data_IF_024131823342
#
_entry.id   IF_024131823342
#
_cell.length_a   1.000
_cell.length_b   1.000
_cell.length_c   1.000
_cell.angle_alpha   90.00
_cell.angle_beta   90.00
_cell.angle_gamma   90.00
#
_symmetry.space_group_name_H-M   'P 1'
#
loop_
_entity.id
_entity.type
_entity.pdbx_description
1 polymer ?
#
# COMPACT_ATOMS: atom_id res chain seq x y z
N UNK A 1 11.59 -17.36 -4.48
CA UNK A 1 10.23 -16.65 -4.65
C UNK A 1 9.24 -17.37 -3.66
N UNK A 2 9.55 -17.61 -2.34
CA UNK A 2 8.43 -18.01 -1.57
C UNK A 2 7.91 -16.64 -0.39
N UNK A 3 9.01 -15.45 -0.36
CA UNK A 3 8.33 -14.11 0.47
C UNK A 3 7.11 -13.32 -0.18
N UNK A 4 7.25 -13.50 -1.93
CA UNK A 4 5.79 -13.14 -2.63
C UNK A 4 4.53 -13.50 -2.15
N UNK A 5 4.65 -14.62 -1.35
CA UNK A 5 3.22 -15.18 -0.97
C UNK A 5 2.38 -14.88 0.52
N UNK A 6 3.35 -14.51 0.80
CA UNK A 6 3.07 -13.87 2.42
C UNK A 6 2.23 -12.07 1.84
N UNK A 7 2.84 -11.93 0.62
CA UNK A 7 2.20 -10.49 0.34
C UNK A 7 1.33 -10.37 -0.52
N UNK A 8 1.30 -11.43 -1.22
CA UNK A 8 0.06 -11.31 -2.06
C UNK A 8 -1.76 -11.09 -1.30
N UNK A 9 -1.69 -11.33 0.19
CA UNK A 9 -3.05 -11.15 0.76
C UNK A 9 -3.21 -9.32 0.81
N UNK A 10 -2.25 -9.20 1.25
CA UNK A 10 -1.93 -7.41 1.75
C UNK A 10 -2.33 -6.95 0.51
N UNK A 11 -1.48 -7.27 -0.48
CA UNK A 11 -1.84 -6.65 -2.01
C UNK A 11 -3.40 -6.61 -2.55
N UNK A 12 -4.18 -7.90 -2.41
CA UNK A 12 -5.34 -8.31 -3.00
C UNK A 12 -6.18 -7.20 -1.72
N UNK A 13 -6.31 -7.34 -0.86
CA UNK A 13 -7.01 -5.96 0.15
C UNK A 13 -6.65 -4.99 -0.27
N UNK A 14 -5.39 -4.19 -0.35
CA UNK A 14 -5.83 -3.02 -0.83
C UNK A 14 -6.04 -2.57 -2.14
N UNK A 15 -5.86 -3.90 -3.42
CA UNK A 15 -6.61 -3.92 -4.36
C UNK A 15 -7.98 -3.39 -4.53
N UNK A 16 -8.70 -4.17 -3.71
CA UNK A 16 -9.81 -4.39 -3.30
C UNK A 16 -10.75 -2.95 -2.85
N UNK A 17 -9.99 -2.57 -1.88
CA UNK A 17 -10.30 -1.36 -0.93
C UNK A 17 -10.00 -0.25 -2.06
N UNK A 18 -8.77 -0.08 -2.82
CA UNK A 18 -9.09 1.05 -3.95
C UNK A 18 -10.02 0.52 -4.96
N UNK A 19 -9.84 -0.28 -5.29
CA UNK A 19 -11.20 0.22 -6.37
C UNK A 19 -12.63 0.46 -5.42
N UNK A 20 -12.93 -0.21 -4.62
CA UNK A 20 -14.16 0.09 -3.76
C UNK A 20 -14.29 1.81 -3.57
N UNK A 21 -13.04 2.52 -3.24
CA UNK A 21 -13.23 3.43 -2.92
C UNK A 21 -13.56 4.43 -3.99
N UNK A 22 -12.73 3.91 -5.38
CA UNK A 22 -12.85 4.59 -6.33
C UNK A 22 -13.96 4.45 -7.37
N UNK A 23 -14.63 3.68 -7.17
CA UNK A 23 -16.27 3.28 -7.71
C UNK A 23 -17.12 4.09 -6.72
N UNK A 24 -17.31 4.23 -5.23
CA UNK A 24 -17.74 5.11 -4.82
C UNK A 24 -17.26 6.74 -4.73
N UNK A 25 -16.81 7.20 -5.66
CA UNK A 25 -16.44 8.51 -6.19
C UNK A 25 -15.07 9.03 -5.47
N UNK A 26 -14.02 8.67 -4.70
CA UNK A 26 -13.18 8.77 -3.85
C UNK A 26 -12.08 8.27 -4.54
N UNK A 27 -11.91 8.92 -5.87
CA UNK A 27 -10.81 8.78 -6.42
C UNK A 27 -9.21 9.72 -5.96
N UNK A 28 -9.36 10.31 -4.90
CA UNK A 28 -8.23 10.98 -4.17
C UNK A 28 -7.92 9.95 -2.87
N UNK A 29 -8.03 9.61 -2.61
CA UNK A 29 -7.55 8.71 -1.69
C UNK A 29 -6.93 7.61 -2.03
N UNK A 30 -7.18 7.00 -2.92
CA UNK A 30 -6.40 5.84 -3.44
C UNK A 30 -5.29 6.24 -4.14
N UNK A 31 -5.16 7.20 -4.76
CA UNK A 31 -3.57 7.80 -5.27
C UNK A 31 -3.12 8.07 -4.48
N UNK A 32 -3.44 9.19 -3.34
CA UNK A 32 -2.30 9.43 -2.77
C UNK A 32 -2.02 8.26 -1.90
N UNK A 33 -2.77 7.16 -1.07
CA UNK A 33 -2.10 5.99 -0.96
C UNK A 33 -1.07 5.82 -1.79
N UNK A 34 -1.55 5.26 -3.09
CA UNK A 34 -0.72 4.51 -3.94
C UNK A 34 0.77 5.56 -4.03
N UNK A 35 0.85 7.01 -4.21
CA UNK A 35 1.57 7.78 -4.45
C UNK A 35 2.40 7.82 -3.27
N UNK A 36 1.92 7.69 -1.84
CA UNK A 36 2.97 7.64 -0.70
C UNK A 36 3.62 6.27 -0.13
N UNK A 37 2.86 5.30 -0.28
CA UNK A 37 3.36 3.92 0.01
C UNK A 37 4.16 3.24 -1.44
N UNK A 38 3.66 3.75 -2.67
CA UNK A 38 4.92 2.97 -3.67
C UNK A 38 5.97 3.59 -3.95
N UNK A 39 5.96 5.08 -3.69
CA UNK A 39 7.39 6.08 -4.15
C UNK A 39 7.99 5.99 -2.83
N UNK A 40 7.53 6.90 -1.44
CA UNK A 40 7.87 7.39 -0.35
C UNK A 40 8.60 6.19 0.83
N UNK A 41 7.47 5.11 0.65
CA UNK A 41 7.35 4.37 1.49
C UNK A 41 8.31 3.12 1.07
N UNK A 42 8.97 2.45 -0.48
CA UNK A 42 9.36 2.27 -0.99
C UNK A 42 10.44 2.15 -1.26
N UNK A 43 10.97 3.45 -1.57
CA UNK A 43 12.45 4.26 -2.11
C UNK A 43 12.93 3.64 -0.62
N UNK A 44 12.24 4.20 0.70
CA UNK A 44 12.69 4.06 1.90
C UNK A 44 13.25 3.40 2.34
N UNK A 45 12.22 2.18 2.51
CA UNK A 45 12.45 0.47 2.43
C UNK A 45 13.72 0.09 1.97
N UNK A 46 13.63 0.00 0.30
CA UNK A 46 14.69 -0.23 -0.38
C UNK A 46 15.92 0.37 0.34
N UNK A 47 16.29 1.49 0.47
CA UNK A 47 17.27 2.06 0.31
C UNK A 47 17.92 1.07 2.16
N UNK A 48 17.03 1.31 2.86
CA UNK A 48 17.48 0.51 4.07
C UNK A 48 18.00 -0.53 4.33
N UNK A 49 16.84 -1.51 3.60
CA UNK A 49 16.50 -2.87 3.60
C UNK A 49 17.70 -3.61 2.32
N UNK A 50 17.98 -2.88 1.38
CA UNK A 50 18.58 -3.26 0.64
C UNK A 50 20.42 -2.71 0.20
N UNK A 51 20.13 -1.52 0.95
CA UNK A 51 21.44 -1.06 0.75
C UNK A 51 22.26 -1.18 2.58
N UNK A 52 21.63 -0.77 3.50
CA UNK A 52 22.07 -0.50 4.61
C UNK A 52 22.21 -1.82 5.34
N UNK A 53 21.29 -2.36 5.27
CA UNK A 53 21.19 -4.17 5.65
C UNK A 53 22.20 -5.02 4.75
N UNK A 54 22.27 -4.36 3.93
CA UNK A 54 22.97 -5.34 2.77
C UNK A 54 22.24 -6.82 2.23
N UNK A 55 20.85 -6.26 2.44
CA UNK A 55 20.05 -8.14 2.05
C UNK A 55 19.75 -8.22 0.50
N UNK A 56 20.57 -6.87 -0.62
CA UNK A 56 20.48 -6.95 -1.58
C UNK A 56 18.60 -7.00 -2.36
N UNK A 57 18.83 -8.17 -3.51
CA UNK A 57 17.23 -8.62 -3.63
C UNK A 57 16.08 -8.70 -2.26
N UNK A 58 16.63 -9.64 -1.80
CA UNK A 58 16.23 -9.24 -0.52
C UNK A 58 15.21 -8.47 0.27
N UNK A 59 15.86 -7.44 0.23
CA UNK A 59 15.39 -6.23 1.27
C UNK A 59 14.43 -5.52 -0.16
N UNK A 60 15.01 -5.00 -1.45
CA UNK A 60 13.38 -5.31 -2.41
C UNK A 60 12.72 -5.98 -2.10
N UNK A 61 12.63 -7.15 -1.73
CA UNK A 61 11.33 -8.17 -2.07
C UNK A 61 10.68 -7.75 -0.45
N UNK A 62 11.21 -7.54 0.50
CA UNK A 62 10.49 -7.32 1.82
C UNK A 62 10.30 -5.80 1.36
N UNK A 63 11.12 -4.64 1.06
CA UNK A 63 10.51 -2.95 1.05
C UNK A 63 8.68 -3.50 0.20
N UNK A 64 8.86 -4.31 -0.69
CA UNK A 64 7.61 -4.42 -1.79
C UNK A 64 6.31 -4.57 -0.70
N UNK A 65 6.94 -6.20 0.01
CA UNK A 65 6.05 -6.04 1.14
C UNK A 65 5.60 -5.16 2.35
N UNK A 66 6.48 -3.89 2.77
CA UNK A 66 6.26 -3.36 3.45
C UNK A 66 5.31 -2.27 3.10
N UNK A 67 5.63 -1.73 1.70
CA UNK A 67 4.51 -0.97 0.89
C UNK A 67 3.21 -1.11 0.80
N UNK A 68 2.83 -2.59 0.74
CA UNK A 68 1.49 -3.50 0.61
C UNK A 68 0.91 -2.92 1.41
N UNK A 69 1.63 -3.48 2.85
CA UNK A 69 0.74 -3.47 3.99
C UNK A 69 0.69 -2.37 4.02
N UNK A 70 1.78 -1.24 4.35
CA UNK A 70 1.20 0.25 4.46
C UNK A 70 -0.22 0.84 3.70
N UNK A 71 0.07 0.73 2.32
CA UNK A 71 -0.91 0.76 1.52
C UNK A 71 -2.78 -0.19 2.10
N UNK A 72 -2.57 -0.98 2.52
CA UNK A 72 -3.74 -1.65 2.66
C UNK A 72 -3.84 -0.64 4.31
N UNK A 73 -3.27 -0.57 5.26
CA UNK A 73 -3.94 0.03 6.30
C UNK A 73 -4.57 1.54 6.21
N UNK A 74 -3.33 2.10 5.22
CA UNK A 74 -4.36 3.80 4.89
C UNK A 74 -5.45 3.59 4.35
N UNK A 75 -5.60 2.78 3.16
CA UNK A 75 -6.58 2.28 2.42
C UNK A 75 -7.54 1.89 3.52
N UNK A 76 -8.00 0.83 4.30
CA UNK A 76 -8.77 0.74 5.48
C UNK A 76 -8.97 1.53 6.30
N UNK A 77 -8.14 1.83 6.91
CA UNK A 77 -8.65 3.10 7.85
C UNK A 77 -9.17 4.32 6.87
N UNK A 78 -8.99 4.58 6.14
CA UNK A 78 -9.93 5.83 4.94
C UNK A 78 -11.18 4.96 4.92
N UNK A 79 -11.31 3.67 4.15
CA UNK A 79 -12.51 3.28 4.14
C UNK A 79 -12.99 3.00 5.60
N UNK A 80 -12.66 2.86 7.00
CA UNK A 80 -13.29 2.66 8.17
C UNK A 80 -13.87 4.28 8.81
N UNK A 81 -12.89 4.62 7.94
CA UNK A 81 -13.66 6.11 8.54
C UNK A 81 -14.75 6.84 7.81
N UNK A 82 -15.18 6.41 6.63
CA UNK A 82 -16.69 6.71 6.13
C UNK A 82 -16.54 7.82 5.40
N UNK A 83 -15.00 8.64 5.06
CA UNK A 83 -15.08 9.73 4.49
C UNK A 83 -15.59 9.81 3.06
N UNK A 84 -15.75 8.52 2.75
CA UNK A 84 -16.57 8.21 1.36
C UNK A 84 -17.97 8.54 1.57
N UNK A 85 -18.66 8.42 2.53
CA UNK A 85 -19.72 8.52 3.06
C UNK A 85 -20.48 10.03 3.04
N UNK A 86 -19.22 10.69 3.08
CA UNK A 86 -19.81 12.46 2.80
C UNK A 86 -19.39 13.22 1.97
N UNK A 87 -19.40 12.58 0.82
CA UNK A 87 -20.09 12.75 -0.28
C UNK A 87 -20.74 12.77 -1.22
N UNK A 88 -22.09 12.78 0.01
CA UNK A 88 -23.16 12.89 -0.44
C UNK A 88 -23.83 14.38 0.55
N UNK A 89 -23.75 15.32 -0.42
CA UNK A 89 -24.83 16.30 -0.87
C UNK A 89 -24.62 17.25 -1.79
#
# INVERSE_FOLDING_TARGET
MPMLMIAQPGMAAAVVLAQGLRGAGDTRSPVISAAVGGVLVRLTAVWLLAFELELGLRGVWLSTACDWTVRTLILGWIFMRGRWRSLEL
#
